data_IF_115536181817
#
_entry.id   IF_115536181817
#
_cell.length_a   1.000
_cell.length_b   1.000
_cell.length_c   1.000
_cell.angle_alpha   90.00
_cell.angle_beta   90.00
_cell.angle_gamma   90.00
#
_symmetry.space_group_name_H-M   'P 1'
#
loop_
_entity.id
_entity.type
_entity.pdbx_description
1 polymer ?
#
# COMPACT_ATOMS: atom_id res chain seq x y z
N UNK A 1 8.55 2.94 -13.42
CA UNK A 1 7.81 3.03 -12.74
C UNK A 1 6.81 2.44 -12.66
N UNK A 2 6.71 1.31 -11.92
CA UNK A 2 5.22 0.57 -12.51
C UNK A 2 4.38 1.18 -12.03
N UNK A 3 3.18 1.54 -12.41
CA UNK A 3 2.06 2.33 -12.32
C UNK A 3 0.85 0.75 -11.25
N UNK A 4 0.85 1.66 -10.12
CA UNK A 4 -0.48 0.90 -9.71
C UNK A 4 -1.34 1.19 -10.06
N UNK A 5 -2.22 -0.09 -9.94
CA UNK A 5 -3.92 0.28 -11.12
C UNK A 5 -4.68 0.54 -9.59
N UNK A 6 -5.87 1.19 -9.92
CA UNK A 6 -7.06 1.46 -8.94
C UNK A 6 -7.45 0.06 -8.38
N UNK A 7 -7.17 -0.98 -8.97
CA UNK A 7 -7.75 -2.92 -8.30
C UNK A 7 -6.68 -3.08 -7.04
N UNK A 8 -5.41 -3.28 -7.59
CA UNK A 8 -4.03 -3.11 -6.51
C UNK A 8 -4.57 -2.17 -5.25
N UNK A 9 -4.41 -0.88 -5.81
CA UNK A 9 -4.74 0.05 -4.94
C UNK A 9 -6.28 -0.67 -3.61
N UNK A 10 -7.18 -1.04 -4.21
CA UNK A 10 -7.87 -1.44 -3.13
C UNK A 10 -7.47 -2.06 -2.42
N UNK A 11 -6.95 -3.50 -2.64
CA UNK A 11 -6.14 -4.10 -2.15
C UNK A 11 -5.12 -3.92 -1.54
N UNK A 12 -4.75 -2.62 -1.30
CA UNK A 12 -3.30 -2.60 -0.57
C UNK A 12 -3.92 -2.06 1.17
N UNK A 13 -5.46 -0.84 0.46
CA UNK A 13 -6.09 -0.48 1.50
C UNK A 13 -6.84 -1.90 2.66
N UNK A 14 -7.25 -2.78 1.94
CA UNK A 14 -7.50 -3.91 2.46
C UNK A 14 -6.27 -4.81 3.50
N UNK A 15 -5.12 -4.52 2.81
CA UNK A 15 -3.94 -5.09 3.49
C UNK A 15 -3.51 -4.57 4.31
N UNK A 16 -3.85 -3.16 4.91
CA UNK A 16 -3.23 -2.14 5.58
C UNK A 16 -4.26 -2.46 6.74
N UNK A 17 -5.55 -2.68 6.88
CA UNK A 17 -6.48 -3.08 7.53
C UNK A 17 -5.97 -4.31 8.49
N UNK A 18 -5.65 -5.45 7.67
CA UNK A 18 -5.31 -6.73 7.75
C UNK A 18 -3.94 -6.69 8.91
N UNK A 19 -3.48 -5.65 8.51
CA UNK A 19 -1.78 -5.32 9.45
C UNK A 19 -0.45 -6.27 8.49
N UNK A 20 -1.03 -6.62 7.24
CA UNK A 20 0.15 -7.09 6.80
C UNK A 20 1.16 -5.73 6.31
N UNK A 21 2.32 -6.29 6.08
CA UNK A 21 3.78 -5.62 5.75
C UNK A 21 3.85 -5.51 4.65
N UNK A 22 5.14 -4.62 4.01
CA UNK A 22 4.76 -4.00 2.84
C UNK A 22 5.43 -5.44 2.12
N UNK A 23 6.16 -6.20 2.08
CA UNK A 23 7.18 -7.33 1.59
C UNK A 23 5.87 -8.31 1.58
N UNK A 24 5.25 -8.47 2.47
CA UNK A 24 4.02 -9.27 1.87
C UNK A 24 2.81 -9.26 0.99
N UNK A 25 2.29 -7.82 1.06
CA UNK A 25 1.85 -6.94 0.06
C UNK A 25 2.79 -7.12 -1.32
N UNK A 26 3.93 -6.22 -1.13
CA UNK A 26 4.45 -6.70 -2.50
C UNK A 26 4.37 -8.07 -3.14
N UNK A 27 4.79 -9.40 -2.56
CA UNK A 27 4.53 -10.70 -3.23
C UNK A 27 3.22 -10.80 -3.27
N UNK A 28 2.09 -10.57 -2.77
CA UNK A 28 0.76 -11.00 -2.91
C UNK A 28 0.47 -10.16 -4.41
N UNK A 29 0.81 -8.96 -4.84
CA UNK A 29 0.62 -8.02 -5.61
C UNK A 29 1.66 -8.27 -7.04
N UNK A 30 2.87 -9.09 -6.68
CA UNK A 30 4.10 -8.49 -7.70
C UNK A 30 4.54 -7.64 -7.78
N UNK A 31 4.51 -6.56 -6.91
CA UNK A 31 5.29 -5.47 -6.77
C UNK A 31 6.25 -5.50 -5.66
N UNK A 32 7.33 -4.32 -6.01
CA UNK A 32 8.09 -3.94 -5.11
C UNK A 32 7.84 -3.46 -4.03
N UNK A 33 8.32 -4.18 -2.74
CA UNK A 33 7.80 -3.38 -1.47
C UNK A 33 8.11 -2.25 -1.36
N UNK A 34 9.34 -1.49 -2.04
CA UNK A 34 9.23 0.32 -2.44
C UNK A 34 7.80 0.71 -3.08
N UNK A 35 7.41 0.08 -4.07
CA UNK A 35 6.29 0.36 -5.04
C UNK A 35 4.99 0.80 -3.80
N UNK A 36 4.97 -0.33 -3.11
CA UNK A 36 3.91 -0.70 -2.35
C UNK A 36 4.32 0.88 -1.11
N UNK A 37 5.32 1.43 -0.66
CA UNK A 37 5.81 2.00 0.03
C UNK A 37 5.27 3.25 -0.48
N UNK A 38 5.54 3.62 -1.95
CA UNK A 38 5.23 4.91 -2.49
C UNK A 38 3.81 5.14 -2.40
N UNK A 39 2.87 4.01 -2.95
CA UNK A 39 1.51 4.14 -2.88
C UNK A 39 0.94 4.29 -1.27
N UNK A 40 1.63 3.70 -0.26
CA UNK A 40 1.24 3.85 0.74
C UNK A 40 1.92 5.69 1.21
N UNK A 41 2.68 6.19 0.77
CA UNK A 41 3.23 7.35 1.38
C UNK A 41 2.32 8.12 0.71
N UNK A 42 1.56 8.12 -0.38
CA UNK A 42 0.34 8.96 -1.40
C UNK A 42 -1.16 8.67 -0.87
N UNK A 43 -1.53 7.35 -0.15
CA UNK A 43 -2.63 7.70 1.04
C UNK A 43 -2.57 7.96 2.24
N UNK A 44 -2.90 9.43 1.95
CA UNK A 44 -3.89 10.17 3.12
C UNK A 44 -4.86 9.95 2.88
N UNK A 45 -5.23 9.21 4.50
CA UNK A 45 -6.41 9.83 5.34
C UNK A 45 -5.69 9.63 6.61
N UNK A 46 -4.75 8.67 6.74
CA UNK A 46 -4.02 9.09 8.26
C UNK A 46 -2.98 9.90 8.86
N UNK A 47 -2.78 11.05 8.39
CA UNK A 47 -2.46 12.14 8.65
C UNK A 47 -3.01 13.30 9.62
N UNK A 48 -4.84 12.49 10.11
CA UNK A 48 -4.83 13.34 10.87
C UNK A 48 -4.54 12.79 12.31
N UNK A 49 -4.11 11.84 12.92
CA UNK A 49 -4.37 11.25 14.12
C UNK A 49 -2.87 10.71 14.88
N UNK A 50 -2.09 11.32 14.40
CA UNK A 50 -0.74 11.28 14.76
C UNK A 50 -0.35 13.17 15.69
N UNK A 51 -1.17 13.49 16.89
CA UNK A 51 -1.18 14.61 17.13
C UNK A 51 -0.44 13.57 19.02
#
# INVERSE_FOLDING_TARGET
>A
MSSITYSERIKIETFCELSLSNIQMGDWLNQSPSTISYELSRYQPYQAECA
#
